data_IF_291995063014
#
_entry.id   IF_291995063014
#
_cell.length_a   1.000
_cell.length_b   1.000
_cell.length_c   1.000
_cell.angle_alpha   90.00
_cell.angle_beta   90.00
_cell.angle_gamma   90.00
#
_symmetry.space_group_name_H-M   'P 1'
#
loop_
_entity.id
_entity.type
_entity.pdbx_description
1 polymer ?
#
# COMPACT_ATOMS: atom_id res chain seq x y z
N UNK A 1 -19.96 17.74 7.05
CA UNK A 1 -18.86 16.82 6.34
C UNK A 1 -18.59 15.85 7.00
N UNK A 2 -18.28 14.77 6.43
CA UNK A 2 -17.39 13.86 7.44
C UNK A 2 -16.39 13.90 8.59
N UNK A 3 -16.26 12.84 9.63
CA UNK A 3 -15.72 12.98 10.35
C UNK A 3 -14.17 12.29 9.84
N UNK A 4 -13.54 13.49 10.52
CA UNK A 4 -12.16 12.78 9.95
C UNK A 4 -11.60 11.09 10.55
N UNK A 5 -10.61 10.49 9.36
CA UNK A 5 -10.05 9.30 10.03
C UNK A 5 -9.46 9.20 11.12
N UNK A 6 -9.63 9.11 12.35
CA UNK A 6 -9.03 9.01 13.40
C UNK A 6 -7.84 8.01 13.48
N UNK A 7 -7.95 6.90 12.93
CA UNK A 7 -6.56 5.74 12.66
C UNK A 7 -5.08 6.36 12.15
N UNK A 8 -4.65 5.18 12.37
CA UNK A 8 -3.38 5.60 11.44
C UNK A 8 -3.25 5.46 10.21
N UNK A 9 -2.98 6.36 8.99
CA UNK A 9 -2.63 5.87 7.82
C UNK A 9 -1.29 5.48 7.46
N UNK A 10 -0.21 4.74 7.04
CA UNK A 10 0.90 4.42 6.18
C UNK A 10 0.08 4.86 4.94
N UNK A 11 1.13 5.38 3.45
CA UNK A 11 1.35 5.37 2.56
C UNK A 11 2.82 5.01 2.09
N UNK A 12 2.33 3.81 1.03
CA UNK A 12 3.82 3.29 0.43
C UNK A 12 4.36 3.90 -0.64
N UNK A 13 5.29 4.35 -0.74
CA UNK A 13 5.60 5.99 -2.09
C UNK A 13 5.28 7.03 -1.97
N UNK A 14 6.37 7.37 -2.10
CA UNK A 14 6.57 9.03 -2.44
C UNK A 14 6.82 9.69 -3.69
N UNK A 15 5.75 8.93 -4.82
CA UNK A 15 5.58 9.13 -6.02
C UNK A 15 4.61 10.48 -6.77
N UNK A 16 4.68 10.28 -7.86
CA UNK A 16 3.62 11.27 -8.29
C UNK A 16 2.51 11.17 -7.61
N UNK A 17 2.04 9.80 -7.94
CA UNK A 17 0.54 9.90 -7.18
C UNK A 17 0.21 10.20 -5.77
N UNK A 18 1.36 9.85 -5.02
CA UNK A 18 1.30 10.55 -3.54
C UNK A 18 1.35 12.00 -3.49
N UNK A 19 1.82 12.76 -4.01
CA UNK A 19 1.90 14.39 -4.38
C UNK A 19 0.53 14.34 -4.38
N UNK A 20 -0.10 13.85 -4.98
CA UNK A 20 -1.23 14.28 -5.73
C UNK A 20 -2.41 14.12 -5.07
N UNK A 21 -2.59 12.96 -4.10
CA UNK A 21 -3.29 12.84 -3.40
C UNK A 21 -3.28 12.96 -1.94
N UNK A 22 -2.32 13.02 -1.08
CA UNK A 22 -1.73 14.06 -0.21
C UNK A 22 -2.41 14.82 0.10
N UNK A 23 -2.51 16.19 -0.64
CA UNK A 23 -3.59 17.24 -0.58
C UNK A 23 -4.87 17.47 -0.05
N UNK A 24 -5.29 15.91 -0.35
CA UNK A 24 -6.65 15.69 -0.61
C UNK A 24 -6.99 14.65 0.76
N UNK A 25 -6.05 13.98 0.99
CA UNK A 25 -6.67 13.28 2.42
C UNK A 25 -6.11 14.63 3.28
N UNK A 26 -5.30 15.04 3.53
CA UNK A 26 -5.51 16.22 4.65
C UNK A 26 -6.36 17.49 4.89
N UNK A 27 -6.76 17.51 3.64
CA UNK A 27 -8.37 18.44 3.72
C UNK A 27 -9.58 17.89 4.19
N UNK A 28 -9.48 16.92 3.65
CA UNK A 28 -10.68 16.19 3.84
C UNK A 28 -10.59 14.91 4.62
N UNK A 29 -9.86 14.18 5.41
CA UNK A 29 -10.15 12.57 5.64
C UNK A 29 -9.20 12.32 7.02
N UNK A 30 -7.98 13.24 6.94
CA UNK A 30 -6.89 12.72 7.60
C UNK A 30 -6.29 13.78 8.54
N UNK A 31 -5.73 13.88 9.62
CA UNK A 31 -4.90 14.59 9.69
C UNK A 31 -3.75 14.14 9.98
N UNK A 32 -2.84 15.26 9.20
CA UNK A 32 -1.30 15.13 8.79
C UNK A 32 -0.19 14.31 10.00
N UNK A 33 -0.72 14.76 10.99
CA UNK A 33 0.24 13.62 11.99
C UNK A 33 -0.13 12.05 12.17
N UNK A 34 -1.08 11.76 11.64
CA UNK A 34 -1.66 10.21 11.27
C UNK A 34 -1.47 9.77 10.36
N UNK A 35 -0.11 10.40 9.59
CA UNK A 35 -0.05 9.96 8.21
C UNK A 35 1.58 9.91 8.47
N UNK A 36 1.84 8.42 8.22
CA UNK A 36 3.32 7.94 7.69
C UNK A 36 3.46 8.04 6.26
N UNK A 37 4.73 8.19 5.37
CA UNK A 37 5.08 7.92 4.09
C UNK A 37 6.23 7.55 3.89
N UNK A 38 6.33 6.17 3.56
CA UNK A 38 7.28 5.47 3.85
C UNK A 38 7.58 5.32 1.98
N UNK A 39 9.25 5.51 1.48
CA UNK A 39 9.75 5.13 0.65
C UNK A 39 11.08 4.82 0.56
N UNK A 40 11.73 3.96 -0.62
CA UNK A 40 13.19 3.25 -0.58
C UNK A 40 14.06 4.56 -0.81
N UNK A 41 13.14 5.55 -1.57
CA UNK A 41 14.45 6.83 -1.96
C UNK A 41 13.91 8.39 -1.12
N UNK A 42 14.97 8.43 -1.12
CA UNK A 42 14.67 10.27 -0.09
C UNK A 42 14.18 11.30 -1.21
N UNK A 43 12.83 10.86 -0.92
CA UNK A 43 11.95 11.69 -1.69
C UNK A 43 11.07 13.09 -0.41
N UNK A 44 11.75 13.31 0.26
CA UNK A 44 10.96 14.53 1.32
C UNK A 44 10.37 15.32 0.02
N UNK A 45 11.27 15.73 -0.57
CA UNK A 45 11.26 17.20 -1.22
C UNK A 45 9.71 17.15 -1.90
N UNK A 46 9.56 16.07 -2.27
CA UNK A 46 8.07 15.75 -3.06
C UNK A 46 7.13 15.72 -2.40
N UNK A 47 7.27 15.88 -0.83
CA UNK A 47 6.28 15.58 -0.03
C UNK A 47 6.04 16.64 1.22
N UNK A 48 7.08 17.50 0.59
CA UNK A 48 7.48 18.81 2.10
C UNK A 48 5.89 19.49 2.53
N UNK A 49 4.77 19.58 1.84
CA UNK A 49 3.74 19.91 2.49
C UNK A 49 3.09 19.60 3.68
N UNK A 50 3.18 18.29 3.06
CA UNK A 50 2.65 16.99 4.43
C UNK A 50 3.52 16.69 4.88
N UNK A 51 4.82 16.89 5.65
CA UNK A 51 5.37 16.96 6.30
C UNK A 51 5.57 18.61 7.22
N UNK A 52 5.49 19.37 6.22
CA UNK A 52 5.18 20.60 7.02
C UNK A 52 4.10 20.67 8.14
N UNK A 53 3.29 19.88 7.91
CA UNK A 53 1.41 19.61 8.28
C UNK A 53 2.41 18.50 9.34
N UNK A 54 2.52 17.84 10.08
CA UNK A 54 3.11 17.01 10.87
C UNK A 54 2.93 15.89 10.52
N UNK A 55 2.60 15.76 9.09
CA UNK A 55 3.32 14.22 8.48
C UNK A 55 4.79 13.15 8.91
N UNK A 56 4.71 12.05 8.96
CA UNK A 56 5.77 11.63 9.18
C UNK A 56 6.74 10.82 8.05
N UNK A 57 8.04 10.91 7.41
CA UNK A 57 8.27 10.40 6.37
C UNK A 57 9.47 9.51 7.33
N UNK A 58 9.54 8.22 6.64
CA UNK A 58 10.41 7.24 6.66
C UNK A 58 11.18 6.64 5.43
N UNK A 59 12.27 6.95 5.56
CA UNK A 59 12.84 5.95 4.32
C UNK A 59 13.73 4.58 4.77
N UNK A 60 12.60 3.70 4.20
CA UNK A 60 12.90 2.48 4.23
C UNK A 60 11.99 1.63 3.03
N UNK A 61 12.76 0.06 2.82
CA UNK A 61 12.05 -0.92 1.52
C UNK A 61 11.68 -1.98 2.28
N UNK A 62 10.24 -1.78 1.59
CA UNK A 62 9.46 -3.24 1.71
C UNK A 62 10.01 -4.45 0.72
N UNK A 63 10.40 -5.66 1.77
CA UNK A 63 10.90 -6.88 0.90
C UNK A 63 10.10 -7.50 1.08
N UNK A 64 10.45 -9.20 0.90
CA UNK A 64 9.84 -10.30 1.11
C UNK A 64 9.91 -10.66 2.46
N UNK A 65 11.17 -10.53 2.77
CA UNK A 65 11.55 -11.26 4.26
C UNK A 65 11.02 -10.26 5.41
N UNK A 66 10.92 -8.69 4.81
CA UNK A 66 10.61 -7.78 6.13
C UNK A 66 9.08 -7.24 6.29
N UNK A 67 8.25 -7.68 5.35
CA UNK A 67 7.08 -6.87 5.21
C UNK A 67 6.25 -6.76 6.70
N UNK A 68 5.82 -7.95 7.35
CA UNK A 68 5.45 -8.21 7.86
C UNK A 68 5.87 -7.30 9.58
N UNK A 69 6.78 -7.79 9.91
CA UNK A 69 7.51 -6.93 11.04
C UNK A 69 7.59 -5.55 10.44
N UNK A 70 8.24 -4.76 9.00
CA UNK A 70 7.95 -3.47 8.69
C UNK A 70 6.15 -2.74 8.61
N UNK A 71 5.70 -3.65 8.45
CA UNK A 71 4.02 -2.92 8.36
C UNK A 71 3.56 -2.99 9.75
N UNK A 72 3.87 -4.50 10.50
CA UNK A 72 3.74 -3.97 12.08
C UNK A 72 4.13 -3.19 12.73
N UNK A 73 4.91 -2.54 12.50
CA UNK A 73 5.70 -1.25 13.41
C UNK A 73 4.79 0.10 12.97
N UNK A 74 3.89 0.13 12.19
CA UNK A 74 2.96 1.16 11.48
C UNK A 74 1.91 1.34 12.19
N UNK A 75 1.45 -0.52 11.41
CA UNK A 75 0.04 -0.13 11.44
C UNK A 75 -0.63 -1.14 12.47
N UNK A 76 -2.35 -1.60 12.62
CA UNK A 76 -2.62 -2.55 13.62
C UNK A 76 -4.29 -2.73 12.66
N UNK A 77 -4.85 -3.54 13.48
CA UNK A 77 -6.27 -3.29 13.16
C UNK A 77 -7.18 -1.90 13.35
N UNK A 78 -8.28 -1.71 11.81
CA UNK A 78 -8.33 -1.07 12.10
C UNK A 78 -7.61 0.63 11.40
N UNK A 79 -6.35 0.47 11.32
CA UNK A 79 -5.84 1.28 10.47
C UNK A 79 -6.11 1.18 8.60
N UNK A 80 -5.12 2.22 8.29
CA UNK A 80 -5.70 2.15 6.39
C UNK A 80 -4.07 2.00 6.50
N UNK A 81 -3.94 1.23 5.39
CA UNK A 81 -2.77 1.37 4.22
C UNK A 81 -2.51 1.82 2.59
N UNK A 82 -2.57 2.75 2.41
CA UNK A 82 -2.48 3.15 0.68
C UNK A 82 -1.27 2.88 -0.03
N UNK A 83 -1.32 1.70 -0.70
CA UNK A 83 0.06 1.31 -1.46
C UNK A 83 -0.26 1.93 -2.91
N UNK A 84 1.18 2.82 -2.75
CA UNK A 84 1.02 3.70 -4.29
C UNK A 84 3.03 3.41 -4.74
N UNK A 85 3.10 1.76 -4.27
CA UNK A 85 4.46 1.50 -4.29
C UNK A 85 4.62 0.61 -5.76
N UNK A 86 5.96 0.40 -6.41
CA UNK A 86 5.98 -0.48 -7.47
C UNK A 86 6.94 -1.37 -6.46
N UNK A 87 6.78 -2.96 -6.81
CA UNK A 87 7.67 -4.16 -6.79
C UNK A 87 7.49 -4.43 -5.37
N UNK A 88 5.84 -4.51 -5.32
CA UNK A 88 5.82 -4.96 -3.86
C UNK A 88 4.16 -6.05 -4.50
N UNK A 89 4.39 -7.18 -4.07
CA UNK A 89 3.25 -8.22 -4.82
C UNK A 89 1.89 -7.85 -4.25
N UNK A 90 1.09 -7.65 -5.42
CA UNK A 90 -0.47 -7.09 -4.31
C UNK A 90 -0.52 -8.10 -3.34
N UNK A 91 -1.00 -9.65 -4.10
CA UNK A 91 -1.45 -10.59 -3.51
C UNK A 91 -0.97 -10.72 -1.75
N UNK A 92 0.38 -10.54 -1.56
CA UNK A 92 1.11 -10.84 -0.13
C UNK A 92 1.20 -9.69 0.12
N UNK A 93 0.70 -8.26 0.07
CA UNK A 93 0.32 -7.14 0.89
C UNK A 93 -0.76 -7.55 1.23
N UNK A 94 -1.89 -7.80 0.24
CA UNK A 94 -3.30 -7.17 0.78
C UNK A 94 -3.75 -9.12 1.36
N UNK A 95 -3.35 -9.94 1.71
CA UNK A 95 -3.22 -10.90 2.77
C UNK A 95 -2.85 -10.38 3.84
N UNK A 96 -1.73 -9.85 3.79
CA UNK A 96 -1.17 -8.92 5.33
C UNK A 96 -2.26 -8.12 5.79
N UNK A 97 -3.02 -7.34 5.19
CA UNK A 97 -3.71 -6.58 5.35
C UNK A 97 -4.98 -7.49 5.64
N UNK A 98 -5.21 -8.38 5.21
CA UNK A 98 -6.74 -9.21 5.44
C UNK A 98 -6.93 -9.48 6.68
N UNK A 99 -5.29 -10.30 7.03
CA UNK A 99 -5.00 -11.32 8.32
C UNK A 99 -4.49 -10.49 9.57
N UNK A 100 -4.26 -8.51 9.49
CA UNK A 100 -4.43 -7.95 10.51
C UNK A 100 -5.56 -6.96 10.88
N UNK A 101 -6.47 -7.23 9.92
CA UNK A 101 -7.71 -6.22 10.18
C UNK A 101 -7.31 -4.51 9.60
N UNK A 102 -6.58 -4.73 8.60
CA UNK A 102 -6.12 -3.18 7.73
C UNK A 102 -6.88 -2.71 6.37
N UNK A 103 -7.58 -1.95 6.66
CA UNK A 103 -7.94 -1.36 5.29
C UNK A 103 -6.66 -1.15 4.04
N UNK A 104 -6.86 -1.33 3.27
CA UNK A 104 -6.20 -1.50 2.25
C UNK A 104 -6.60 -0.85 0.98
N UNK A 105 -5.79 -0.10 0.13
CA UNK A 105 -6.28 0.60 -1.02
C UNK A 105 -4.79 0.57 -1.79
N UNK A 106 -4.94 0.27 -3.20
CA UNK A 106 -3.80 0.28 -4.09
C UNK A 106 -4.58 1.03 -5.61
N UNK A 107 -3.47 1.26 -6.33
CA UNK A 107 -3.82 1.50 -8.02
C UNK A 107 -3.06 0.61 -8.46
N UNK A 108 -2.46 -0.74 -8.74
CA UNK A 108 -1.93 -1.78 -9.30
C UNK A 108 -1.78 -2.72 -9.06
N UNK A 109 -1.78 -4.25 -9.93
CA UNK A 109 -1.25 -5.20 -9.31
C UNK A 109 -0.19 -5.54 -9.79
N UNK A 110 0.20 -5.39 -8.67
CA UNK A 110 1.87 -5.34 -8.61
C UNK A 110 2.72 -6.83 -8.55
N UNK A 111 4.23 -6.96 -8.36
CA UNK A 111 4.82 -8.14 -8.32
C UNK A 111 6.00 -7.91 -8.07
N UNK A 112 6.78 -8.50 -7.01
CA UNK A 112 8.22 -8.72 -6.27
C UNK A 112 8.61 -8.52 -7.35
N UNK A 113 8.42 -9.17 -8.70
CA UNK A 113 9.71 -8.74 -9.87
C UNK A 113 8.76 -9.21 -11.00
N UNK A 114 8.40 -8.39 -11.55
CA UNK A 114 7.57 -8.09 -12.67
C UNK A 114 8.30 -8.64 -13.71
N UNK A 115 9.51 -8.75 -13.90
CA UNK A 115 10.38 -9.12 -15.39
C UNK A 115 10.70 -10.46 -14.85
N UNK A 116 10.92 -10.98 -14.00
CA UNK A 116 11.60 -12.34 -13.32
C UNK A 116 10.69 -13.40 -14.59
N UNK A 117 12.09 -14.24 -15.36
CA UNK A 117 11.59 -14.66 -16.35
C UNK A 117 11.24 -14.81 -17.72
N UNK A 118 11.02 -13.01 -17.75
CA UNK A 118 11.02 -12.60 -19.47
C UNK A 118 10.33 -12.53 -20.63
N UNK A 119 11.24 -12.63 -21.48
CA UNK A 119 11.00 -13.67 -22.70
C UNK A 119 10.57 -15.08 -22.84
N UNK A 120 10.66 -15.91 -21.73
CA UNK A 120 10.51 -17.05 -21.56
C UNK A 120 9.44 -17.33 -20.37
N UNK A 121 8.58 -16.62 -20.39
CA UNK A 121 7.36 -16.67 -19.32
C UNK A 121 6.24 -17.16 -20.56
N UNK A 122 5.38 -17.94 -20.10
CA UNK A 122 4.15 -18.29 -21.04
C UNK A 122 3.61 -16.87 -21.09
N UNK A 123 3.12 -16.39 -22.26
CA UNK A 123 2.51 -14.96 -23.00
C UNK A 123 1.64 -14.81 -22.01
N UNK A 124 0.68 -15.79 -21.46
CA UNK A 124 -0.27 -15.37 -20.65
C UNK A 124 -0.22 -14.53 -19.14
N UNK A 125 0.63 -15.50 -18.77
CA UNK A 125 1.50 -15.10 -17.32
C UNK A 125 2.09 -13.81 -17.37
N UNK A 126 2.19 -12.92 -18.56
CA UNK A 126 2.57 -11.79 -18.55
C UNK A 126 1.16 -10.52 -18.57
N UNK A 127 0.02 -11.84 -18.30
CA UNK A 127 -1.34 -10.49 -18.65
C UNK A 127 -1.54 -9.81 -17.17
N UNK A 128 -2.47 -8.82 -17.28
CA UNK A 128 -2.52 -8.36 -16.17
C UNK A 128 -3.75 -9.53 -15.79
N UNK A 129 -4.47 -10.14 -16.46
CA UNK A 129 -5.63 -10.79 -16.80
C UNK A 129 -5.31 -12.24 -15.71
N UNK A 130 -4.18 -12.96 -16.29
CA UNK A 130 -3.43 -13.55 -14.98
C UNK A 130 -3.57 -13.39 -13.73
N UNK A 131 -2.87 -12.11 -13.20
CA UNK A 131 -2.60 -11.28 -12.28
C UNK A 131 -3.85 -11.07 -11.18
N UNK A 132 -4.72 -10.94 -11.98
CA UNK A 132 -6.42 -10.97 -11.38
C UNK A 132 -6.83 -12.20 -10.88
N UNK A 133 -6.62 -13.52 -11.78
CA UNK A 133 -7.25 -14.57 -11.71
C UNK A 133 -6.49 -14.48 -10.16
N UNK A 134 -5.14 -15.09 -10.22
CA UNK A 134 -4.28 -15.57 -8.95
C UNK A 134 -5.21 -14.67 -7.64
N UNK A 135 -5.33 -13.33 -7.84
CA UNK A 135 -5.95 -12.54 -6.68
C UNK A 135 -7.37 -13.43 -6.34
N UNK A 136 -8.31 -13.68 -7.59
CA UNK A 136 -9.72 -13.80 -7.12
C UNK A 136 -9.42 -15.36 -6.46
N UNK A 137 -8.02 -16.42 -6.65
CA UNK A 137 -8.02 -17.58 -6.52
C UNK A 137 -7.21 -17.54 -4.92
N UNK A 138 -6.54 -16.38 -5.06
CA UNK A 138 -6.66 -16.22 -3.09
C UNK A 138 -7.40 -16.11 -2.37
N UNK A 139 -8.14 -15.17 -3.18
CA UNK A 139 -9.44 -14.51 -2.09
C UNK A 139 -10.37 -15.40 -1.79
N UNK A 140 -10.79 -16.43 -2.77
CA UNK A 140 -11.42 -17.61 -2.45
C UNK A 140 -11.28 -18.74 -1.42
N UNK A 141 -9.85 -18.27 -1.14
CA UNK A 141 -9.24 -19.47 0.50
C UNK A 141 -9.65 -18.63 1.54
N UNK A 142 -9.90 -17.16 1.63
CA UNK A 142 -10.41 -16.68 2.60
C UNK A 142 -11.62 -17.53 3.45
N UNK A 143 -11.77 -17.65 4.77
CA UNK A 143 -12.84 -17.76 5.44
C UNK A 143 -13.73 -17.13 6.45
N UNK A 144 -12.96 -16.46 6.41
CA UNK A 144 -13.61 -14.84 7.50
C UNK A 144 -13.56 -13.71 6.71
N UNK A 145 -14.99 -13.26 6.84
CA UNK A 145 -14.97 -11.58 6.05
C UNK A 145 -13.73 -10.64 7.19
N UNK A 146 -12.80 -9.94 6.24
CA UNK A 146 -11.98 -9.05 6.47
C UNK A 146 -12.00 -7.79 6.18
N UNK A 147 -11.39 -7.26 6.63
CA UNK A 147 -11.06 -5.49 6.58
C UNK A 147 -11.29 -4.93 5.10
N UNK A 148 -11.61 -3.98 4.42
CA UNK A 148 -12.36 -3.82 3.06
C UNK A 148 -11.30 -3.23 2.58
N UNK A 149 -10.69 -4.06 1.15
CA UNK A 149 -9.83 -3.84 0.23
C UNK A 149 -10.26 -3.57 -1.23
N UNK A 150 -9.57 -2.28 -1.73
CA UNK A 150 -10.03 -1.89 -2.70
C UNK A 150 -8.22 -2.08 -3.85
N UNK A 151 -8.51 -2.57 -5.21
CA UNK A 151 -7.85 -3.13 -5.95
C UNK A 151 -8.17 -2.47 -7.22
#
# INVERSE_FOLDING_TARGET
MAEKFANRVLILGAGSVSQSVLPLLIEHLVDAQNITIMDQRDNRARVQDALNKGATYVQDVITRDNLDEQLSKYLKAGDFLLDLAWNIDANTILTWCHDHGVLYLNTSVEEWDPYEGGSNKHPLERTLYYRHMRMREMKSKWTKTGATAIV
#
